data_IF_566562176162
#
_entry.id   IF_566562176162
#
_cell.length_a   1.000
_cell.length_b   1.000
_cell.length_c   1.000
_cell.angle_alpha   90.00
_cell.angle_beta   90.00
_cell.angle_gamma   90.00
#
_symmetry.space_group_name_H-M   'P 1'
#
loop_
_entity.id
_entity.type
_entity.pdbx_description
1 polymer ?
#
# COMPACT_ATOMS: atom_id res chain seq x y z
N UNK A 1 -18.90 4.03 38.43
CA UNK A 1 -19.04 4.50 37.08
C UNK A 1 -20.33 5.21 36.43
N UNK A 2 -19.88 6.25 36.65
CA UNK A 2 -21.55 7.24 36.17
C UNK A 2 -21.82 6.86 35.11
N UNK A 3 -23.20 7.32 34.92
CA UNK A 3 -23.20 7.51 33.29
C UNK A 3 -22.99 8.06 32.60
N UNK A 4 -22.38 9.17 32.45
CA UNK A 4 -21.55 10.20 31.63
C UNK A 4 -20.44 9.07 31.54
N UNK A 5 -19.55 8.68 32.41
CA UNK A 5 -18.03 7.64 31.68
C UNK A 5 -18.49 6.62 30.91
N UNK A 6 -20.20 5.77 30.78
CA UNK A 6 -20.28 5.25 29.82
C UNK A 6 -20.48 5.64 28.48
N UNK A 7 -21.32 7.09 28.22
CA UNK A 7 -21.34 7.80 27.31
C UNK A 7 -20.37 8.01 26.31
N UNK A 8 -19.40 8.63 26.91
CA UNK A 8 -17.76 8.99 26.32
C UNK A 8 -16.95 7.75 26.35
N UNK A 9 -16.84 6.75 26.78
CA UNK A 9 -16.46 5.50 26.34
C UNK A 9 -16.98 5.03 25.11
N UNK A 10 -18.21 4.53 25.31
CA UNK A 10 -19.13 4.68 23.79
C UNK A 10 -18.29 5.80 22.63
N UNK A 11 -18.60 6.70 23.07
CA UNK A 11 -18.37 7.81 21.60
C UNK A 11 -16.77 7.46 21.47
N UNK A 12 -15.55 6.90 22.66
CA UNK A 12 -14.46 7.09 22.03
C UNK A 12 -14.55 5.26 21.30
N UNK A 13 -14.91 4.42 21.81
CA UNK A 13 -15.22 3.05 21.51
C UNK A 13 -15.45 3.11 19.55
N UNK A 14 -16.84 4.12 19.32
CA UNK A 14 -16.99 3.87 18.23
C UNK A 14 -16.16 4.89 17.19
N UNK A 15 -15.60 6.00 17.70
CA UNK A 15 -14.61 6.85 16.92
C UNK A 15 -13.57 5.94 16.22
N UNK A 16 -12.94 4.49 17.51
CA UNK A 16 -12.12 3.68 17.06
C UNK A 16 -12.31 3.11 16.16
N UNK A 17 -13.33 2.38 16.39
CA UNK A 17 -14.13 1.97 14.98
C UNK A 17 -14.43 2.79 13.44
N UNK A 18 -14.50 3.69 13.89
CA UNK A 18 -14.71 4.75 12.64
C UNK A 18 -13.34 4.60 12.20
N UNK A 19 -12.24 4.97 12.62
CA UNK A 19 -10.89 4.74 12.70
C UNK A 19 -10.31 3.97 11.54
N UNK A 20 -10.96 2.53 11.93
CA UNK A 20 -10.81 1.50 11.23
C UNK A 20 -11.12 0.95 10.06
N UNK A 21 -12.35 1.44 9.63
CA UNK A 21 -12.80 1.12 8.72
C UNK A 21 -12.36 2.87 8.22
N UNK A 22 -11.74 3.84 8.02
CA UNK A 22 -11.20 4.83 7.17
C UNK A 22 -9.62 4.19 6.61
N UNK A 23 -9.26 3.40 7.36
CA UNK A 23 -7.95 2.92 7.22
C UNK A 23 -8.32 1.45 5.96
N UNK A 24 -8.85 0.57 6.33
CA UNK A 24 -9.65 0.33 5.40
C UNK A 24 -9.83 0.62 3.76
N UNK A 25 -10.72 1.50 3.66
CA UNK A 25 -10.98 2.53 2.96
C UNK A 25 -9.41 2.82 1.93
N UNK A 26 -9.05 3.69 2.93
CA UNK A 26 -7.10 4.05 2.39
C UNK A 26 -6.54 2.78 1.46
N UNK A 27 -6.35 1.90 2.11
CA UNK A 27 -5.84 0.85 1.86
C UNK A 27 -6.49 0.57 0.40
N UNK A 28 -7.31 0.63 0.05
CA UNK A 28 -8.33 0.28 -0.95
C UNK A 28 -7.71 1.12 -2.29
N UNK A 29 -8.11 2.67 -1.61
CA UNK A 29 -7.81 3.65 -2.63
C UNK A 29 -6.24 3.59 -2.98
N UNK A 30 -5.12 3.31 -2.03
CA UNK A 30 -3.88 3.20 -2.17
C UNK A 30 -3.54 2.16 -3.19
N UNK A 31 -4.48 1.22 -3.91
CA UNK A 31 -4.05 0.03 -4.40
C UNK A 31 -4.31 0.71 -5.74
N UNK A 32 -5.96 1.24 -5.73
CA UNK A 32 -6.70 2.09 -7.06
C UNK A 32 -5.26 3.40 -7.86
N UNK A 33 -4.52 3.85 -6.51
CA UNK A 33 -3.75 4.94 -7.24
C UNK A 33 -2.32 4.05 -7.50
N UNK A 34 -2.18 2.93 -7.45
CA UNK A 34 -0.73 2.23 -7.64
C UNK A 34 -1.13 1.47 -8.98
N UNK A 35 -2.46 0.68 -9.06
CA UNK A 35 -2.47 0.01 -10.68
C UNK A 35 -2.95 1.41 -11.15
N UNK A 36 -3.48 2.73 -11.23
CA UNK A 36 -3.52 3.42 -12.36
C UNK A 36 -2.41 3.67 -12.94
N UNK A 37 -1.19 4.00 -11.71
CA UNK A 37 -0.09 4.65 -11.83
C UNK A 37 0.80 3.62 -12.62
N UNK A 38 0.41 2.29 -12.44
CA UNK A 38 1.07 1.26 -13.23
C UNK A 38 0.80 1.08 -14.96
N UNK A 39 -0.69 1.30 -14.78
CA UNK A 39 -0.81 0.90 -16.26
C UNK A 39 -0.94 2.48 -17.15
N UNK A 40 -0.62 3.46 -16.51
CA UNK A 40 0.19 4.43 -17.24
C UNK A 40 1.46 4.19 -17.66
N UNK A 41 2.48 3.94 -16.78
CA UNK A 41 4.15 3.39 -17.10
C UNK A 41 4.12 2.39 -17.89
N UNK A 42 3.40 1.66 -17.89
CA UNK A 42 2.74 0.12 -19.08
C UNK A 42 2.58 0.69 -20.37
N UNK A 43 1.67 1.55 -20.07
CA UNK A 43 1.20 2.28 -21.67
C UNK A 43 2.07 3.36 -22.05
N UNK A 44 3.18 3.99 -21.68
CA UNK A 44 4.06 5.02 -21.82
C UNK A 44 5.26 4.15 -22.03
N UNK A 45 5.93 3.11 -21.75
CA UNK A 45 6.53 2.00 -22.41
C UNK A 45 6.64 1.53 -23.93
N UNK A 46 5.20 0.93 -23.87
CA UNK A 46 4.35 0.35 -25.22
C UNK A 46 4.39 1.59 -26.22
N UNK A 47 4.48 2.92 -25.65
CA UNK A 47 4.35 3.46 -26.57
C UNK A 47 5.87 4.02 -27.32
N UNK A 48 6.39 4.56 -26.25
CA UNK A 48 7.76 4.59 -26.46
C UNK A 48 8.54 3.19 -27.12
N UNK A 49 8.14 1.87 -27.37
CA UNK A 49 8.99 1.25 -28.19
C UNK A 49 8.05 1.34 -29.26
N UNK A 50 6.99 1.81 -29.67
CA UNK A 50 6.39 1.30 -30.92
C UNK A 50 7.06 3.10 -31.55
N UNK A 51 7.35 4.08 -31.07
CA UNK A 51 8.01 5.30 -31.32
C UNK A 51 9.16 4.88 -32.17
N UNK A 52 10.36 3.78 -31.45
CA UNK A 52 11.63 3.27 -31.41
C UNK A 52 11.54 2.44 -32.46
N UNK A 53 10.58 1.39 -32.76
CA UNK A 53 10.38 0.82 -34.07
C UNK A 53 9.78 1.76 -35.45
N UNK A 54 9.15 2.21 -35.03
CA UNK A 54 8.90 3.75 -36.24
C UNK A 54 10.16 4.41 -36.83
N UNK A 55 11.16 4.57 -36.41
CA UNK A 55 12.04 5.63 -35.84
C UNK A 55 11.75 6.93 -35.97
N UNK A 56 10.98 6.99 -35.09
CA UNK A 56 10.10 8.68 -34.11
C UNK A 56 11.22 8.75 -33.15
N UNK A 57 12.08 8.36 -32.48
CA UNK A 57 13.27 8.52 -31.18
C UNK A 57 14.31 7.95 -31.33
N UNK A 58 15.50 8.44 -30.95
CA UNK A 58 16.74 7.61 -31.17
C UNK A 58 17.00 6.65 -29.76
N UNK A 59 17.91 5.25 -30.21
CA UNK A 59 18.21 4.56 -29.16
C UNK A 59 18.08 4.83 -28.29
N UNK A 60 19.08 6.03 -27.48
CA UNK A 60 19.78 6.76 -26.73
C UNK A 60 18.45 7.62 -25.64
N UNK A 61 17.84 8.10 -26.75
CA UNK A 61 16.26 8.58 -26.08
C UNK A 61 15.28 7.44 -25.18
N UNK A 62 15.26 6.39 -25.87
CA UNK A 62 14.34 5.14 -25.51
C UNK A 62 14.92 4.74 -24.38
N UNK A 63 16.24 4.17 -24.19
CA UNK A 63 17.08 3.93 -23.32
C UNK A 63 16.70 4.76 -22.48
N UNK A 64 17.19 6.07 -22.11
CA UNK A 64 16.82 7.02 -21.11
C UNK A 64 15.27 7.48 -20.05
N UNK A 65 14.45 7.41 -21.59
CA UNK A 65 13.16 7.51 -21.08
C UNK A 65 12.71 6.49 -20.40
N UNK A 66 13.10 5.31 -20.35
CA UNK A 66 12.75 3.82 -19.99
C UNK A 66 13.28 3.71 -18.91
N UNK A 67 14.61 3.65 -18.49
CA UNK A 67 14.97 4.21 -17.22
C UNK A 67 14.56 5.15 -16.31
N UNK A 68 13.88 6.11 -16.60
CA UNK A 68 13.00 7.35 -16.23
C UNK A 68 11.59 6.53 -15.49
N UNK A 69 11.34 6.09 -16.44
CA UNK A 69 9.57 5.14 -16.27
C UNK A 69 9.59 3.93 -15.11
N UNK A 70 10.98 3.52 -15.32
CA UNK A 70 11.07 2.57 -14.31
C UNK A 70 11.22 3.36 -12.89
N UNK A 71 12.23 3.86 -12.88
CA UNK A 71 12.41 5.05 -11.59
C UNK A 71 11.23 5.33 -11.00
N UNK A 72 10.29 6.03 -11.78
CA UNK A 72 8.93 6.29 -11.61
C UNK A 72 8.08 5.15 -10.62
N UNK A 73 8.24 4.19 -11.73
CA UNK A 73 7.46 3.25 -10.81
C UNK A 73 7.84 2.11 -9.71
N UNK A 74 9.62 2.81 -9.31
CA UNK A 74 9.95 2.49 -8.22
C UNK A 74 9.28 3.48 -7.06
N UNK A 75 9.69 4.70 -7.23
CA UNK A 75 8.72 6.19 -6.57
C UNK A 75 7.23 5.40 -6.00
N UNK A 76 6.38 5.10 -7.12
CA UNK A 76 5.40 5.05 -6.96
C UNK A 76 4.87 3.72 -6.03
N UNK A 77 6.03 2.47 -6.28
CA UNK A 77 5.46 1.71 -5.10
C UNK A 77 6.28 1.72 -3.64
N UNK A 78 7.43 2.26 -4.04
CA UNK A 78 8.01 2.99 -1.90
C UNK A 78 6.79 3.72 -2.02
N UNK A 79 6.40 4.60 -2.06
CA UNK A 79 5.44 5.50 -1.58
C UNK A 79 4.00 4.81 -1.33
N UNK A 80 3.72 3.58 -2.08
CA UNK A 80 2.20 3.16 -1.61
C UNK A 80 2.79 2.49 -0.54
N UNK A 81 3.59 1.48 -0.43
CA UNK A 81 4.39 0.47 0.57
C UNK A 81 4.45 1.27 2.19
N UNK A 82 5.24 2.70 1.85
CA UNK A 82 5.37 3.58 2.98
C UNK A 82 3.86 3.96 3.25
N UNK A 83 3.08 4.08 3.06
CA UNK A 83 1.67 4.05 3.53
C UNK A 83 1.27 3.39 3.97
N UNK A 84 0.76 2.18 3.37
CA UNK A 84 0.67 0.89 3.87
C UNK A 84 1.37 0.69 5.24
N UNK A 85 2.58 0.84 5.17
CA UNK A 85 3.50 0.28 6.42
C UNK A 85 3.00 1.19 7.68
N UNK A 86 2.47 2.64 7.00
CA UNK A 86 1.72 4.07 8.71
C UNK A 86 0.45 3.18 8.75
N UNK A 87 -0.08 2.99 7.81
CA UNK A 87 -1.49 2.22 8.01
C UNK A 87 -1.44 1.10 9.13
N UNK A 88 -0.55 -0.10 8.36
CA UNK A 88 -0.57 -0.87 9.64
C UNK A 88 -0.44 -0.81 11.34
N UNK A 89 0.79 0.68 11.20
CA UNK A 89 1.10 1.37 12.66
C UNK A 89 -0.33 1.42 13.00
N UNK A 90 -0.81 2.58 12.64
CA UNK A 90 -2.16 2.87 13.28
C UNK A 90 -2.74 2.09 13.49
N UNK A 91 -3.40 1.10 12.90
CA UNK A 91 -3.88 0.14 13.74
C UNK A 91 -3.64 -1.24 14.82
N UNK A 92 -2.51 -1.46 14.21
CA UNK A 92 -1.86 -1.69 15.93
C UNK A 92 -2.15 -0.86 17.34
N UNK A 93 -2.05 0.70 16.94
CA UNK A 93 -2.19 1.43 18.25
C UNK A 93 -4.14 1.61 18.28
N UNK A 94 -4.81 1.50 17.25
CA UNK A 94 -6.19 1.27 17.47
C UNK A 94 -6.68 0.32 18.33
N UNK A 95 -5.99 -1.01 18.12
CA UNK A 95 -6.28 -2.26 18.46
C UNK A 95 -5.93 -2.49 20.23
N UNK A 96 -4.80 -1.69 20.37
CA UNK A 96 -4.17 -1.36 21.72
C UNK A 96 -5.14 -0.94 22.29
N UNK A 97 -5.46 0.04 21.91
CA UNK A 97 -6.56 1.24 22.43
C UNK A 97 -7.80 0.49 22.92
N UNK A 98 -8.39 -0.58 21.81
CA UNK A 98 -9.50 -0.84 21.59
C UNK A 98 -9.07 -2.60 22.98
N UNK A 99 -8.10 -3.05 22.99
CA UNK A 99 -8.32 -3.86 24.00
C UNK A 99 -8.17 -3.50 25.37
N UNK A 100 -7.73 -2.05 25.24
CA UNK A 100 -7.58 -1.43 26.79
C UNK A 100 -8.88 -1.17 27.35
N UNK A 101 -9.92 -0.80 26.34
CA UNK A 101 -11.24 -0.28 26.93
C UNK A 101 -11.83 -1.95 26.97
N UNK A 102 -12.33 -2.41 26.39
CA UNK A 102 -12.42 -4.05 26.37
C UNK A 102 -12.06 -4.61 28.41
N UNK A 103 -10.82 -4.61 28.34
CA UNK A 103 -10.31 -4.93 29.27
C UNK A 103 -10.95 -3.97 30.68
N UNK A 104 -10.81 -2.98 30.80
CA UNK A 104 -11.53 -1.90 31.78
C UNK A 104 -12.65 -1.81 32.26
N UNK A 105 -14.05 -2.14 30.65
CA UNK A 105 -15.23 -1.97 31.09
C UNK A 105 -16.14 -3.35 30.86
N UNK A 106 -15.25 -4.52 29.80
CA UNK A 106 -16.27 -5.53 29.78
C UNK A 106 -15.73 -6.65 30.36
N UNK A 107 -14.63 -6.54 31.24
CA UNK A 107 -14.02 -7.60 32.00
C UNK A 107 -13.57 -8.84 31.08
N UNK A 108 -13.10 -8.94 30.53
CA UNK A 108 -12.84 -9.86 29.27
C UNK A 108 -11.55 -9.11 27.95
N UNK A 109 -10.33 -9.84 28.55
CA UNK A 109 -9.18 -9.53 27.66
C UNK A 109 -9.01 -9.83 26.66
N UNK A 110 -9.52 -9.18 25.27
CA UNK A 110 -8.80 -9.86 24.23
C UNK A 110 -7.69 -9.63 24.26
N UNK A 111 -6.84 -10.99 23.68
CA UNK A 111 -5.43 -10.70 24.20
C UNK A 111 -4.60 -9.65 22.96
N UNK A 112 -3.90 -9.27 23.53
CA UNK A 112 -3.01 -7.70 22.95
C UNK A 112 -2.57 -8.03 21.18
N UNK A 113 -2.94 -7.05 20.47
CA UNK A 113 -2.09 -7.41 19.52
C UNK A 113 -0.41 -7.95 19.10
N UNK A 114 -0.53 -8.90 18.63
CA UNK A 114 1.19 -9.71 18.22
C UNK A 114 1.27 -9.11 17.01
N UNK A 115 2.62 -8.67 17.18
CA UNK A 115 3.25 -8.15 15.40
C UNK A 115 3.13 -9.24 14.84
N UNK A 116 3.73 -10.78 15.68
CA UNK A 116 3.84 -12.10 14.87
C UNK A 116 2.72 -12.76 14.05
N UNK A 117 1.15 -11.59 14.26
CA UNK A 117 0.34 -11.74 13.40
C UNK A 117 -0.04 -10.53 11.98
N UNK A 118 0.92 -10.04 12.01
CA UNK A 118 0.91 -8.94 10.91
C UNK A 118 0.66 -9.66 9.55
N UNK A 119 1.71 -10.34 9.21
CA UNK A 119 0.55 -11.56 7.97
C UNK A 119 -0.22 -12.24 7.60
N UNK A 120 -1.26 -12.01 9.17
CA UNK A 120 -2.74 -12.38 8.57
C UNK A 120 -3.40 -11.31 7.49
N UNK A 121 -2.78 -10.29 7.99
CA UNK A 121 -3.73 -8.94 7.12
C UNK A 121 -3.22 -8.64 5.38
N UNK A 122 -4.89 -8.63 5.15
CA UNK A 122 -4.35 -8.21 3.75
C UNK A 122 -3.32 -7.18 3.12
N UNK A 123 -3.54 -6.02 4.27
CA UNK A 123 -2.37 -4.91 3.95
C UNK A 123 -1.14 -5.28 3.65
N UNK A 124 -0.67 -6.35 4.01
CA UNK A 124 0.96 -7.19 4.11
C UNK A 124 0.97 -7.42 2.61
N UNK A 125 0.09 -8.31 2.49
CA UNK A 125 -0.20 -9.21 1.08
C UNK A 125 -0.64 -7.71 0.03
N UNK A 126 -1.13 -6.77 -0.13
CA UNK A 126 -1.22 -5.50 -0.88
C UNK A 126 0.52 -5.03 -1.30
N UNK A 127 0.85 -4.82 -0.04
CA UNK A 127 2.53 -4.45 0.17
C UNK A 127 3.42 -5.58 -0.83
N UNK A 128 3.07 -6.92 -0.55
CA UNK A 128 4.20 -7.82 -1.07
C UNK A 128 3.79 -7.91 -2.32
N UNK A 129 2.10 -7.63 -3.01
CA UNK A 129 1.62 -8.12 -4.34
C UNK A 129 2.62 -6.46 -5.01
N UNK A 130 2.50 -5.16 -4.71
CA UNK A 130 3.23 -4.20 -5.21
C UNK A 130 4.38 -4.35 -5.40
N UNK A 131 5.30 -4.74 -4.57
CA UNK A 131 6.73 -4.46 -4.80
C UNK A 131 6.95 -6.00 -5.77
N UNK A 132 6.47 -7.15 -5.78
CA UNK A 132 6.31 -8.17 -6.36
C UNK A 132 5.74 -8.04 -8.01
N UNK A 133 5.36 -7.25 -8.11
CA UNK A 133 4.95 -6.52 -9.53
C UNK A 133 5.47 -5.70 -10.09
N UNK A 134 5.92 -4.94 -9.26
CA UNK A 134 7.19 -3.75 -9.23
C UNK A 134 8.33 -4.34 -9.91
N UNK A 135 8.95 -5.39 -9.26
CA UNK A 135 10.12 -6.41 -9.29
C UNK A 135 9.79 -6.89 -10.04
N UNK A 136 9.27 -7.63 -10.83
CA UNK A 136 9.13 -8.79 -11.88
C UNK A 136 8.74 -7.59 -13.34
N UNK A 137 7.76 -6.71 -13.46
CA UNK A 137 7.75 -5.82 -14.57
C UNK A 137 9.24 -5.27 -14.86
N UNK A 138 10.14 -4.82 -13.93
CA UNK A 138 11.73 -4.17 -14.06
C UNK A 138 12.08 -5.48 -14.23
N UNK A 139 12.57 -6.37 -13.94
CA UNK A 139 13.27 -7.63 -14.20
C UNK A 139 13.07 -8.19 -15.67
N UNK A 140 11.46 -8.14 -16.18
CA UNK A 140 11.19 -8.10 -17.09
C UNK A 140 11.70 -7.47 -18.46
N UNK A 141 12.06 -6.16 -18.14
CA UNK A 141 12.32 -5.22 -18.46
C UNK A 141 13.83 -5.20 -18.99
N UNK A 142 14.62 -5.39 -18.17
CA UNK A 142 16.08 -6.08 -17.79
C UNK A 142 16.26 -7.34 -18.89
N UNK A 143 15.81 -7.88 -18.51
CA UNK A 143 15.72 -9.28 -19.71
C UNK A 143 15.64 -8.92 -20.29
N UNK A 144 14.53 -8.31 -21.23
CA UNK A 144 14.40 -7.84 -22.62
C UNK A 144 15.41 -7.05 -22.77
N UNK A 145 15.84 -5.90 -22.57
CA UNK A 145 16.90 -5.44 -22.71
C UNK A 145 18.47 -5.91 -23.21
N UNK A 146 18.42 -7.30 -22.40
CA UNK A 146 19.81 -8.13 -22.05
C UNK A 146 19.73 -8.75 -23.67
N UNK A 147 18.71 -9.26 -24.14
CA UNK A 147 18.33 -9.99 -25.43
C UNK A 147 18.29 -9.76 -26.61
N UNK A 148 18.86 -7.70 -26.67
CA UNK A 148 19.26 -6.77 -27.98
C UNK A 148 20.67 -6.50 -27.57
#
# INVERSE_FOLDING_TARGET
MTNVDKDFMLERYKYVLEQKKFLNKTTLALLAIYQAGLALVVGAHYRLWTALAEERVSEGFASAASDGLLMLLWVLALFSVSMLISGILSWLDYRHAEALMEDEYLGGSRPLPKIGRLFHWYETYVAIAILAITAGFTWFFCMLRSLD
#
